data_IF_037107592638
#
_entry.id   IF_037107592638
#
_cell.length_a   1.000
_cell.length_b   1.000
_cell.length_c   1.000
_cell.angle_alpha   90.00
_cell.angle_beta   90.00
_cell.angle_gamma   90.00
#
_symmetry.space_group_name_H-M   'P 1'
#
loop_
_entity.id
_entity.type
_entity.pdbx_description
1 polymer ?
#
# COMPACT_ATOMS: atom_id res chain seq x y z
N UNK A 1 0.63 -24.68 2.11
CA UNK A 1 0.03 -23.55 2.91
C UNK A 1 -0.80 -22.75 1.46
N UNK A 2 -2.38 -22.48 2.24
CA UNK A 2 -3.04 -21.04 1.16
C UNK A 2 -2.33 -20.33 1.57
N UNK A 3 -1.89 -19.03 0.37
CA UNK A 3 -1.47 -17.60 0.28
C UNK A 3 -2.48 -16.51 0.74
N UNK A 4 -2.30 -15.42 1.48
CA UNK A 4 -3.50 -14.60 1.92
C UNK A 4 -3.11 -13.61 0.78
N UNK A 5 -4.17 -13.10 0.08
CA UNK A 5 -3.70 -11.78 -0.92
C UNK A 5 -4.49 -10.96 -0.55
N UNK A 6 -4.37 -9.75 -0.45
CA UNK A 6 -5.52 -8.28 -0.40
C UNK A 6 -5.21 -7.91 -1.69
N UNK A 7 -6.29 -7.13 -1.75
CA UNK A 7 -6.95 -6.28 -2.68
C UNK A 7 -6.91 -4.87 -2.71
N UNK A 8 -6.37 -3.61 -2.78
CA UNK A 8 -6.92 -2.25 -2.65
C UNK A 8 -6.21 -1.57 -3.91
N UNK A 9 -7.68 -0.12 -3.46
CA UNK A 9 -6.62 1.15 -4.56
C UNK A 9 -5.75 1.94 -3.92
N UNK A 10 -4.68 2.50 -4.54
CA UNK A 10 -4.37 3.41 -3.83
C UNK A 10 -4.35 4.88 -3.25
N UNK A 11 -4.89 4.70 -2.04
CA UNK A 11 -5.21 6.34 -1.33
C UNK A 11 -5.00 7.03 -0.92
N UNK A 12 -4.99 8.08 -2.22
CA UNK A 12 -4.62 9.20 -2.65
C UNK A 12 -4.62 10.69 -1.32
N UNK A 13 -5.71 10.29 -0.51
CA UNK A 13 -5.60 10.87 0.65
C UNK A 13 -5.07 10.76 1.66
N UNK A 14 -5.37 9.50 2.35
CA UNK A 14 -5.18 8.88 3.74
C UNK A 14 -3.44 8.35 3.24
N UNK A 15 -3.43 7.53 2.14
CA UNK A 15 -2.26 7.25 1.99
C UNK A 15 -0.47 7.96 1.54
N UNK A 16 -1.57 9.49 1.25
CA UNK A 16 0.09 10.31 0.97
C UNK A 16 0.72 10.92 2.08
N UNK A 17 0.09 11.01 3.16
CA UNK A 17 0.25 11.28 4.36
C UNK A 17 1.74 12.40 4.86
N UNK A 18 2.04 13.08 3.58
CA UNK A 18 3.21 14.28 3.57
C UNK A 18 3.95 13.47 3.09
N UNK A 19 5.60 14.46 2.82
CA UNK A 19 6.54 14.22 2.85
C UNK A 19 7.49 13.83 4.04
N UNK A 20 8.30 12.86 4.01
CA UNK A 20 9.97 12.65 5.00
C UNK A 20 8.99 11.95 5.95
N UNK A 21 9.72 11.74 7.45
CA UNK A 21 9.19 11.28 8.74
C UNK A 21 8.04 11.60 9.25
N UNK A 22 7.40 12.48 8.72
CA UNK A 22 6.38 12.79 9.31
C UNK A 22 4.74 12.26 8.74
N UNK A 23 5.09 11.02 7.50
CA UNK A 23 4.11 10.32 7.03
C UNK A 23 3.50 9.45 8.37
N UNK A 24 5.27 8.80 8.90
CA UNK A 24 4.81 7.66 9.80
C UNK A 24 4.05 7.84 11.46
N UNK A 25 3.72 9.51 10.73
CA UNK A 25 2.96 9.84 12.43
C UNK A 25 1.27 9.98 11.77
N UNK A 26 0.63 9.43 10.73
CA UNK A 26 -0.49 9.81 9.99
C UNK A 26 -1.42 8.14 9.70
N UNK A 27 -2.26 8.09 10.16
CA UNK A 27 -2.74 6.68 9.51
C UNK A 27 -2.89 6.86 8.34
N UNK A 28 -2.33 5.26 7.73
CA UNK A 28 -2.30 5.13 6.22
C UNK A 28 -2.82 3.03 5.82
N UNK A 29 -4.15 3.53 5.48
CA UNK A 29 -5.15 2.09 5.47
C UNK A 29 -4.03 0.76 5.25
N UNK A 30 -3.46 1.45 3.70
CA UNK A 30 -3.10 0.26 3.06
C UNK A 30 -1.80 -0.45 3.71
N UNK A 31 -0.82 0.65 4.54
CA UNK A 31 0.12 0.14 5.36
C UNK A 31 -0.01 -0.44 6.56
N UNK A 32 -1.18 0.15 7.30
CA UNK A 32 -1.54 -0.87 8.62
C UNK A 32 -1.96 -2.06 8.09
N UNK A 33 -2.67 -2.30 6.89
CA UNK A 33 -3.00 -3.30 6.81
C UNK A 33 -2.08 -4.55 7.07
N UNK A 34 -1.16 -4.50 6.42
CA UNK A 34 0.38 -5.04 6.26
C UNK A 34 0.85 -5.08 7.42
N UNK A 35 1.06 -4.33 8.85
CA UNK A 35 1.34 -3.98 10.09
C UNK A 35 0.44 -5.02 11.54
N UNK A 36 -0.63 -6.29 10.98
CA UNK A 36 -1.64 -6.27 11.72
C UNK A 36 -0.93 -7.89 12.09
N UNK A 37 -0.25 -7.98 13.05
CA UNK A 37 0.32 -9.38 13.93
C UNK A 37 -0.69 -10.69 13.84
N UNK A 38 -1.89 -10.51 13.66
CA UNK A 38 -2.95 -11.48 13.40
C UNK A 38 -3.23 -12.23 12.19
N UNK A 39 -2.86 -11.07 11.18
CA UNK A 39 -2.98 -11.54 9.34
C UNK A 39 -1.68 -10.98 8.62
N UNK A 40 -1.14 -11.70 8.29
CA UNK A 40 -0.22 -12.09 7.16
C UNK A 40 -0.26 -11.86 6.37
N UNK A 41 -0.05 -10.33 5.38
CA UNK A 41 -0.68 -10.74 3.85
C UNK A 41 0.68 -11.15 3.23
N UNK A 42 0.05 -12.50 2.44
CA UNK A 42 1.82 -12.90 1.41
C UNK A 42 1.97 -11.66 0.34
N UNK A 43 0.81 -11.39 -0.40
CA UNK A 43 0.89 -10.24 -1.64
C UNK A 43 -0.78 -9.46 -1.39
N UNK A 44 -0.19 -8.15 -1.83
CA UNK A 44 -1.00 -6.77 -1.59
C UNK A 44 -0.78 -6.33 -2.94
N UNK A 45 -1.94 -6.27 -3.88
CA UNK A 45 -2.54 -5.90 -5.22
C UNK A 45 -3.11 -4.64 -5.32
N UNK A 46 -1.84 -3.64 -5.49
CA UNK A 46 -2.65 -2.23 -5.33
C UNK A 46 -2.93 -1.85 -6.73
N UNK A 47 -4.22 -1.28 -7.06
CA UNK A 47 -4.77 -0.40 -8.19
C UNK A 47 -4.46 0.57 -7.81
N UNK A 48 -3.79 1.15 -9.07
CA UNK A 48 -3.73 2.78 -8.90
C UNK A 48 -3.54 3.22 -10.52
N UNK A 49 -3.84 4.48 -10.93
CA UNK A 49 -3.69 5.13 -11.82
C UNK A 49 -2.21 5.88 -12.20
N UNK A 50 -1.58 6.16 -13.25
CA UNK A 50 -0.45 6.35 -13.41
C UNK A 50 -0.03 7.91 -13.00
N UNK A 51 -1.10 8.62 -12.77
CA UNK A 51 -0.64 9.92 -11.60
C UNK A 51 -0.22 9.48 -10.18
N UNK A 52 -0.69 8.70 -10.01
CA UNK A 52 -0.63 7.77 -8.56
C UNK A 52 0.57 7.15 -8.59
N UNK A 53 1.40 6.76 -9.50
CA UNK A 53 2.56 5.67 -9.42
C UNK A 53 3.94 6.41 -8.11
N UNK A 54 3.53 8.10 -8.02
CA UNK A 54 5.20 7.79 -7.01
C UNK A 54 4.45 7.63 -5.63
N UNK A 55 3.16 7.82 -5.01
CA UNK A 55 2.55 7.35 -3.92
C UNK A 55 2.96 5.62 -4.01
N UNK A 56 2.45 4.81 -5.17
CA UNK A 56 2.64 3.59 -4.83
C UNK A 56 3.75 3.02 -4.37
N UNK A 57 5.15 3.65 -5.16
CA UNK A 57 6.63 3.32 -5.27
C UNK A 57 6.86 3.66 -3.63
N UNK A 58 5.97 4.51 -3.02
CA UNK A 58 6.08 4.92 -1.58
C UNK A 58 5.68 4.60 -0.90
N UNK A 59 4.41 3.56 -0.93
CA UNK A 59 3.93 2.49 -0.13
C UNK A 59 4.50 1.10 -0.28
N UNK A 60 4.98 0.71 -1.50
CA UNK A 60 5.79 -0.52 -1.40
C UNK A 60 6.62 -0.18 -0.66
N UNK A 61 7.61 0.62 -0.65
CA UNK A 61 8.88 1.13 -0.24
C UNK A 61 8.75 0.88 1.55
N UNK A 62 7.30 1.53 2.02
CA UNK A 62 7.24 1.79 3.45
C UNK A 62 6.65 0.27 4.25
N UNK A 63 6.25 -0.38 2.98
CA UNK A 63 5.08 -1.76 3.30
C UNK A 63 6.18 -3.11 3.56
N UNK A 64 7.46 -2.41 2.70
CA UNK A 64 8.44 -3.28 2.99
C UNK A 64 9.75 -3.58 3.92
N UNK A 65 9.60 -2.24 4.81
CA UNK A 65 9.96 -1.85 5.79
C UNK A 65 8.99 -2.46 7.36
N UNK A 66 8.21 -2.37 7.51
CA UNK A 66 6.90 -2.93 8.15
C UNK A 66 6.66 -4.63 8.07
N UNK A 67 6.45 -4.60 6.80
CA UNK A 67 6.37 -6.12 6.94
C UNK A 67 7.40 -6.97 5.28
N UNK A 68 8.40 -7.52 5.59
CA UNK A 68 9.74 -7.63 4.26
C UNK A 68 8.47 -9.25 3.72
N UNK A 69 7.99 -10.00 4.71
CA UNK A 69 7.57 -10.93 3.76
C UNK A 69 6.09 -10.76 3.06
N UNK A 70 5.45 -9.08 2.75
CA UNK A 70 4.67 -8.95 2.05
C UNK A 70 5.08 -8.58 0.51
N UNK A 71 4.42 -9.32 -0.43
CA UNK A 71 5.29 -9.00 -1.98
C UNK A 71 3.87 -7.66 -2.04
N UNK A 72 4.63 -6.69 -2.68
CA UNK A 72 3.25 -5.65 -2.96
C UNK A 72 3.54 -5.51 -4.48
N UNK A 73 2.27 -5.52 -5.30
CA UNK A 73 2.50 -5.48 -6.67
C UNK A 73 1.22 -4.06 -7.26
N UNK A 74 1.90 -3.26 -8.31
CA UNK A 74 1.21 -2.31 -8.66
C UNK A 74 0.35 -2.60 -9.96
N UNK A 75 -0.52 -2.86 -10.01
CA UNK A 75 -1.72 -3.07 -10.94
C UNK A 75 -2.06 -1.22 -11.57
N UNK A 76 -1.60 -1.05 -12.89
CA UNK A 76 -1.68 0.28 -13.54
C UNK A 76 -3.36 0.19 -14.29
N UNK A 77 -4.05 1.15 -13.53
CA UNK A 77 -5.06 0.88 -14.49
C UNK A 77 -5.08 2.32 -14.73
N UNK A 78 -6.64 2.39 -15.77
CA UNK A 78 -7.31 4.18 -15.96
C UNK A 78 -8.13 4.07 -14.94
N UNK A 79 -8.00 5.31 -14.20
CA UNK A 79 -9.02 5.72 -13.37
C UNK A 79 -9.48 6.77 -13.53
N UNK A 80 -10.96 6.82 -13.85
CA UNK A 80 -11.53 8.63 -14.11
C UNK A 80 -11.83 8.89 -12.73
N UNK A 81 -13.16 7.82 -11.86
CA UNK A 81 -13.95 8.35 -10.92
C UNK A 81 -13.06 6.97 -9.90
N UNK A 82 -12.09 7.09 -8.95
CA UNK A 82 -11.56 5.63 -8.23
C UNK A 82 -12.48 5.89 -7.15
#
# INVERSE_FOLDING_TARGET
>A
MRKTVAFGFVGTVLDYAGRGSQRWSKWRPTLCLCQQESLVIDRLELLHDTRSRSLFETLKRDIASVSPETEVVGVEIELHNP
#
